data_IF_149879328739
#
_entry.id   IF_149879328739
#
_cell.length_a   1.000
_cell.length_b   1.000
_cell.length_c   1.000
_cell.angle_alpha   90.00
_cell.angle_beta   90.00
_cell.angle_gamma   90.00
#
_symmetry.space_group_name_H-M   'P 1'
#
loop_
_entity.id
_entity.type
_entity.pdbx_description
1 polymer ?
#
# COMPACT_ATOMS: atom_id res chain seq x y z
N UNK A 1 -10.73 -5.06 15.70
CA UNK A 1 -10.43 -5.42 14.60
C UNK A 1 -8.86 -5.51 14.53
N UNK A 2 -8.23 -4.40 15.45
CA UNK A 2 -7.10 -3.67 14.87
C UNK A 2 -6.18 -5.42 16.06
N UNK A 3 -7.06 -5.85 17.40
CA UNK A 3 -7.17 -6.76 17.85
C UNK A 3 -6.33 -8.24 16.90
N UNK A 4 -7.15 -8.31 16.15
CA UNK A 4 -6.90 -9.67 14.66
C UNK A 4 -5.56 -9.01 13.92
N UNK A 5 -5.34 -8.04 13.97
CA UNK A 5 -4.34 -7.66 12.87
C UNK A 5 -3.22 -7.74 13.48
N UNK A 6 -2.95 -7.52 14.66
CA UNK A 6 -2.20 -7.27 16.02
C UNK A 6 -1.71 -8.55 15.86
N UNK A 7 -2.27 -9.45 16.30
CA UNK A 7 -2.01 -11.00 16.78
C UNK A 7 -1.55 -11.56 15.38
N UNK A 8 -2.22 -11.43 14.26
CA UNK A 8 -1.91 -11.32 12.51
C UNK A 8 -0.04 -11.30 12.82
N UNK A 9 0.45 -10.00 12.70
CA UNK A 9 1.72 -9.33 12.63
C UNK A 9 2.43 -10.13 13.38
N UNK A 10 2.13 -10.92 14.41
CA UNK A 10 3.15 -11.45 15.00
C UNK A 10 4.11 -12.59 14.40
N UNK A 11 3.30 -13.30 13.72
CA UNK A 11 3.64 -13.80 12.95
C UNK A 11 5.11 -13.84 12.00
N UNK A 12 5.17 -12.86 11.39
CA UNK A 12 6.14 -11.98 10.68
C UNK A 12 7.18 -11.67 11.52
N UNK A 13 8.58 -11.77 10.55
CA UNK A 13 9.89 -11.40 11.40
C UNK A 13 10.24 -10.29 11.63
N UNK A 14 11.16 -10.27 12.42
CA UNK A 14 11.59 -8.64 13.07
C UNK A 14 11.95 -8.01 11.66
N UNK A 15 12.00 -8.09 10.49
CA UNK A 15 12.44 -7.43 9.56
C UNK A 15 11.52 -6.59 8.79
N UNK A 16 10.26 -7.28 9.59
CA UNK A 16 8.61 -6.70 8.80
C UNK A 16 8.17 -5.69 9.42
N UNK A 17 7.71 -4.71 8.50
CA UNK A 17 7.46 -3.35 8.81
C UNK A 17 5.91 -3.38 8.48
N UNK A 18 5.18 -2.48 9.60
CA UNK A 18 3.42 -2.61 9.49
C UNK A 18 3.04 -1.36 9.27
N UNK A 19 2.01 -1.31 8.45
CA UNK A 19 0.61 -0.03 9.02
C UNK A 19 -0.49 -0.13 8.63
N UNK A 20 -1.66 0.38 9.39
CA UNK A 20 -3.01 0.05 9.12
C UNK A 20 -3.15 0.98 8.00
N UNK A 21 -4.02 0.77 7.19
CA UNK A 21 -5.10 1.83 6.47
C UNK A 21 -6.23 1.78 6.38
N UNK A 22 -6.91 2.62 5.39
CA UNK A 22 -8.20 2.33 5.30
C UNK A 22 -8.51 2.66 3.72
N UNK A 23 -8.76 1.71 3.02
CA UNK A 23 -8.35 1.52 1.56
C UNK A 23 -9.98 0.99 1.03
N UNK A 24 -10.76 2.21 0.35
CA UNK A 24 -11.88 1.90 0.06
C UNK A 24 -12.99 1.65 1.01
N UNK A 25 -12.55 2.16 2.19
CA UNK A 25 -13.32 2.25 3.28
C UNK A 25 -13.12 0.72 4.18
N UNK A 26 -12.20 -0.19 3.68
CA UNK A 26 -12.21 -1.16 4.51
C UNK A 26 -10.70 -0.96 5.70
N UNK A 27 -10.76 -1.68 6.49
CA UNK A 27 -9.38 -2.04 7.51
C UNK A 27 -8.81 -2.97 6.80
N UNK A 28 -7.03 -2.11 6.89
CA UNK A 28 -6.52 -3.53 5.81
C UNK A 28 -5.05 -3.22 6.73
N UNK A 29 -4.13 -4.36 7.02
CA UNK A 29 -3.13 -4.09 7.43
C UNK A 29 -1.89 -4.08 6.20
N UNK A 30 -1.28 -3.45 6.52
CA UNK A 30 -0.29 -3.57 5.37
C UNK A 30 1.23 -4.09 5.85
N UNK A 31 1.86 -5.03 5.05
CA UNK A 31 3.38 -5.66 6.01
C UNK A 31 3.93 -5.70 4.97
N UNK A 32 5.20 -5.08 5.02
CA UNK A 32 6.49 -5.09 4.03
C UNK A 32 8.03 -5.21 4.66
N UNK A 33 8.39 -5.99 4.11
CA UNK A 33 9.58 -6.56 4.20
C UNK A 33 10.95 -5.48 3.22
N UNK A 34 10.26 -4.44 2.36
CA UNK A 34 11.27 -3.27 1.44
C UNK A 34 10.85 -2.10 2.21
N UNK A 35 11.56 -1.70 3.43
CA UNK A 35 11.27 -0.70 3.90
C UNK A 35 12.43 0.74 3.91
N UNK A 36 12.28 1.54 3.79
CA UNK A 36 13.44 2.38 3.87
C UNK A 36 13.24 3.96 4.64
N UNK A 37 14.08 4.63 4.82
CA UNK A 37 13.79 5.89 5.59
C UNK A 37 14.73 5.82 6.69
N UNK A 38 14.16 6.71 8.15
CA UNK A 38 14.68 7.03 9.18
C UNK A 38 14.16 6.36 10.39
N UNK A 39 15.35 5.10 10.62
CA UNK A 39 15.03 3.92 11.63
C UNK A 39 14.60 4.66 13.18
N UNK A 40 15.42 5.63 12.78
CA UNK A 40 15.24 6.19 14.52
C UNK A 40 13.65 6.35 15.21
N UNK A 41 13.20 7.00 14.25
CA UNK A 41 11.90 7.67 14.64
C UNK A 41 10.83 6.02 14.31
N UNK A 42 11.49 5.28 13.79
CA UNK A 42 10.07 4.28 12.97
C UNK A 42 9.31 4.78 12.12
N UNK A 43 9.85 5.95 11.53
CA UNK A 43 9.07 6.06 10.10
C UNK A 43 9.39 6.00 8.85
N UNK A 44 9.33 4.78 8.70
CA UNK A 44 9.49 4.02 7.49
C UNK A 44 8.46 4.23 5.96
N UNK A 45 9.13 4.32 5.25
CA UNK A 45 8.56 4.26 3.70
C UNK A 45 8.76 2.62 3.50
N UNK A 46 7.80 2.31 2.04
CA UNK A 46 7.97 1.23 1.51
C UNK A 46 7.73 1.13 -0.11
N UNK A 47 8.88 0.47 -0.33
CA UNK A 47 8.57 0.12 -2.09
C UNK A 47 7.74 -0.79 -2.17
N UNK A 48 7.36 -1.43 -1.35
CA UNK A 48 6.45 -2.88 -1.71
C UNK A 48 5.47 -2.88 -0.43
N UNK A 49 3.87 -3.63 -0.63
CA UNK A 49 3.89 -4.53 0.68
C UNK A 49 2.57 -4.87 0.16
N UNK A 50 2.66 -5.98 1.09
CA UNK A 50 1.84 -6.71 1.18
C UNK A 50 0.53 -6.88 1.90
N UNK A 51 -0.42 -6.75 1.34
CA UNK A 51 -2.25 -6.13 1.65
C UNK A 51 -3.14 -7.53 2.45
N UNK A 52 -3.43 -7.39 3.70
CA UNK A 52 -4.36 -8.39 4.51
C UNK A 52 -5.45 -7.40 5.07
N UNK A 53 -6.45 -8.17 4.44
CA UNK A 53 -7.97 -7.69 5.12
C UNK A 53 -9.01 -8.48 5.97
N UNK A 54 -10.20 -8.26 6.46
CA UNK A 54 -10.63 -8.99 6.90
C UNK A 54 -12.09 -9.67 6.42
N UNK A 55 -12.46 -11.02 6.02
CA UNK A 55 -13.62 -11.39 5.38
C UNK A 55 -14.53 -11.08 6.08
N UNK A 56 -15.93 -11.62 5.63
CA UNK A 56 -16.85 -11.46 6.31
C UNK A 56 -17.33 -12.12 7.71
N UNK A 57 -16.52 -13.16 7.78
CA UNK A 57 -16.78 -13.97 9.17
C UNK A 57 -15.28 -13.00 10.18
N UNK A 58 -14.54 -12.11 9.67
CA UNK A 58 -13.63 -11.25 10.89
C UNK A 58 -12.47 -12.17 10.64
N UNK A 59 -12.03 -12.99 9.61
CA UNK A 59 -11.06 -13.65 9.36
C UNK A 59 -10.12 -12.89 8.57
N UNK A 60 -8.72 -13.04 8.90
CA UNK A 60 -7.83 -12.43 7.89
C UNK A 60 -7.55 -13.09 6.57
N UNK A 61 -7.87 -12.56 5.00
CA UNK A 61 -7.10 -12.81 3.95
C UNK A 61 -6.85 -12.31 3.12
N UNK A 62 -5.09 -12.45 3.11
CA UNK A 62 -4.46 -12.38 2.25
C UNK A 62 -5.11 -11.41 0.28
N UNK A 63 -5.50 -10.04 0.35
CA UNK A 63 -5.19 -9.82 -0.74
C UNK A 63 -4.66 -9.69 -2.08
N UNK A 64 -3.10 -9.44 -1.45
CA UNK A 64 -2.11 -9.68 -2.62
C UNK A 64 -0.58 -8.79 -2.14
N UNK A 65 -0.46 -7.99 -3.25
CA UNK A 65 1.19 -7.40 -3.41
C UNK A 65 1.23 -6.46 -4.26
N UNK A 66 1.42 -5.47 -4.12
CA UNK A 66 1.49 -4.10 -4.60
C UNK A 66 3.01 -3.65 -4.54
N UNK A 67 3.70 -2.71 -6.05
CA UNK A 67 5.36 -2.72 -5.67
C UNK A 67 5.65 -1.33 -6.47
N UNK A 68 6.16 -0.34 -6.22
CA UNK A 68 6.45 0.46 -6.83
C UNK A 68 7.89 0.08 -6.95
N UNK A 69 8.79 0.94 -8.37
CA UNK A 69 10.01 0.44 -9.05
C UNK A 69 10.82 2.19 -8.32
N UNK A 70 11.54 2.11 -7.22
CA UNK A 70 12.57 3.41 -6.55
C UNK A 70 11.98 3.98 -5.64
N UNK A 71 13.07 4.28 -5.07
CA UNK A 71 12.76 4.76 -3.61
C UNK A 71 12.35 6.30 -3.55
N UNK A 72 12.03 6.60 -4.62
CA UNK A 72 11.00 8.19 -5.02
C UNK A 72 9.59 8.05 -4.88
N UNK A 73 8.93 6.50 -4.97
CA UNK A 73 7.78 6.59 -5.46
C UNK A 73 7.37 5.45 -4.20
N UNK A 74 7.41 5.99 -2.97
CA UNK A 74 7.20 5.00 -1.64
C UNK A 74 5.48 4.72 -2.03
N UNK A 75 5.01 3.56 -1.44
CA UNK A 75 3.93 3.12 -1.55
C UNK A 75 3.07 4.37 -1.19
N UNK A 76 2.08 4.61 -1.28
CA UNK A 76 0.98 5.93 -1.38
C UNK A 76 -0.34 5.76 -0.91
N UNK A 77 -1.05 7.13 -0.48
CA UNK A 77 -2.47 6.72 -0.13
C UNK A 77 -3.12 7.98 -0.59
N UNK A 78 -4.21 8.00 -1.78
CA UNK A 78 -4.90 9.53 -1.71
C UNK A 78 -6.12 8.74 -2.22
N UNK A 79 -6.85 9.29 -1.60
CA UNK A 79 -8.31 9.29 -1.75
C UNK A 79 -8.99 7.88 -1.32
N UNK A 80 -8.45 7.42 0.04
CA UNK A 80 -9.10 6.03 0.77
C UNK A 80 -8.01 5.01 -0.93
N UNK A 81 -7.46 5.25 -1.31
CA UNK A 81 -6.41 4.15 -2.63
C UNK A 81 -4.99 3.77 -2.75
N UNK A 82 -4.65 3.26 -2.66
CA UNK A 82 -3.25 2.64 -2.83
C UNK A 82 -2.96 3.42 -3.99
N UNK A 83 -1.44 3.78 -3.95
CA UNK A 83 -0.73 4.02 -5.24
C UNK A 83 0.98 3.69 -5.13
N UNK A 84 1.05 3.25 -5.95
CA UNK A 84 2.65 3.09 -6.70
C UNK A 84 3.33 3.70 -7.76
N UNK A 85 4.42 3.58 -7.96
CA UNK A 85 4.81 4.36 -9.29
C UNK A 85 6.56 3.67 -9.36
N UNK A 86 6.27 3.83 -10.53
CA UNK A 86 7.88 4.07 -11.04
C UNK A 86 8.41 5.34 -12.27
N UNK A 87 8.88 5.24 -13.12
CA UNK A 87 9.68 6.75 -14.04
C UNK A 87 8.59 6.16 -15.28
N UNK A 88 7.82 5.25 -14.83
CA UNK A 88 7.10 4.79 -16.40
C UNK A 88 5.49 4.39 -16.32
N UNK A 89 5.18 4.03 -15.24
CA UNK A 89 3.63 4.09 -15.19
C UNK A 89 3.74 4.60 -13.53
N UNK A 90 1.85 4.80 -13.12
CA UNK A 90 1.83 4.73 -11.76
C UNK A 90 0.27 3.89 -11.94
N UNK A 91 -0.14 3.25 -10.82
CA UNK A 91 -1.14 2.17 -10.45
C UNK A 91 -2.12 2.85 -9.62
N UNK A 92 -2.70 2.39 -9.24
CA UNK A 92 -4.29 3.02 -8.07
C UNK A 92 -4.72 1.80 -7.64
N UNK A 93 -4.72 1.37 -6.72
CA UNK A 93 -5.67 0.29 -6.46
C UNK A 93 -6.50 0.34 -5.19
N UNK A 94 -7.65 0.03 -5.39
CA UNK A 94 -8.38 -0.36 -4.27
C UNK A 94 -8.93 -1.46 -3.99
N UNK A 95 -10.35 -1.61 -3.25
CA UNK A 95 -10.35 -2.84 -2.45
C UNK A 95 -12.15 -3.53 -3.18
N UNK A 96 -12.55 -3.96 -3.68
CA UNK A 96 -14.14 -4.27 -4.27
C UNK A 96 -15.41 -4.23 -2.72
N UNK A 97 -16.03 -4.00 -3.05
CA UNK A 97 -16.98 -3.44 -1.69
C UNK A 97 -17.98 -4.49 -1.59
N UNK A 98 -18.53 -5.28 -2.69
CA UNK A 98 -19.20 -6.23 -2.35
C UNK A 98 -18.67 -7.79 -2.00
N UNK A 99 -19.06 -8.42 -1.45
CA UNK A 99 -19.13 -9.79 -1.05
C UNK A 99 -17.42 -9.65 -0.16
N UNK A 100 -16.90 -10.74 -0.36
CA UNK A 100 -15.21 -10.71 0.13
C UNK A 100 -14.57 -9.88 -0.83
N UNK A 101 -13.75 -9.22 0.40
CA UNK A 101 -12.71 -8.58 -0.42
C UNK A 101 -11.47 -8.56 -1.21
N UNK A 102 -11.46 -8.03 -2.40
CA UNK A 102 -10.42 -8.50 -3.59
C UNK A 102 -10.18 -7.39 -3.70
N UNK A 103 -8.51 -6.76 -3.86
CA UNK A 103 -7.37 -6.25 -4.38
C UNK A 103 -8.36 -5.60 -6.00
N UNK A 104 -8.52 -4.60 -5.86
CA UNK A 104 -8.91 -4.38 -7.91
C UNK A 104 -7.58 -3.28 -8.06
N UNK A 105 -7.16 -3.32 -9.35
CA UNK A 105 -6.67 -2.28 -9.91
C UNK A 105 -7.89 -0.74 -10.93
N UNK A 106 -7.84 0.03 -10.06
CA UNK A 106 -9.09 1.05 -10.38
C UNK A 106 -8.41 2.01 -11.17
N UNK A 107 -6.62 1.93 -11.60
CA UNK A 107 -6.67 2.97 -12.48
C UNK A 107 -5.05 2.62 -13.12
N UNK A 108 -4.42 2.37 -14.25
CA UNK A 108 -3.09 2.21 -14.35
C UNK A 108 -2.87 2.51 -15.75
N UNK A 109 -1.57 3.63 -15.54
CA UNK A 109 -1.04 4.50 -17.38
C UNK A 109 0.38 4.08 -17.04
N UNK A 110 0.90 3.53 -18.09
CA UNK A 110 2.06 2.88 -18.47
C UNK A 110 2.64 3.32 -19.70
N UNK A 111 3.96 3.70 -20.21
CA UNK A 111 4.64 4.46 -21.25
C UNK A 111 6.24 3.39 -21.40
N UNK A 112 6.37 3.52 -22.64
CA UNK A 112 7.15 2.39 -22.94
C UNK A 112 8.57 3.32 -22.77
N UNK A 113 8.59 4.82 -22.77
CA UNK A 113 9.77 5.59 -23.39
C UNK A 113 9.21 7.03 -22.53
N UNK A 114 10.24 7.79 -22.52
CA UNK A 114 10.35 9.01 -21.47
C UNK A 114 9.17 10.07 -22.22
N UNK A 115 7.96 9.41 -23.14
CA UNK A 115 7.40 10.01 -23.94
C UNK A 115 6.13 9.68 -22.82
N UNK A 116 5.69 10.92 -22.32
CA UNK A 116 4.59 9.79 -21.41
C UNK A 116 3.30 10.39 -21.62
N UNK A 117 2.22 9.89 -21.64
CA UNK A 117 0.74 10.36 -22.53
C UNK A 117 0.27 10.89 -21.45
N UNK A 118 -0.67 12.22 -21.66
CA UNK A 118 -1.49 12.80 -21.23
C UNK A 118 -2.19 12.19 -19.71
N UNK A 119 -2.71 11.35 -20.36
CA UNK A 119 -3.01 10.03 -19.26
C UNK A 119 -2.12 9.45 -17.42
N UNK A 120 -0.82 9.49 -18.45
CA UNK A 120 0.24 9.00 -17.47
C UNK A 120 0.68 10.23 -16.25
N UNK A 121 0.39 11.65 -17.44
CA UNK A 121 0.95 12.80 -16.72
C UNK A 121 0.28 13.29 -15.32
N UNK A 122 -1.33 13.17 -15.80
CA UNK A 122 -2.42 12.88 -14.85
C UNK A 122 -2.28 12.25 -13.86
N UNK A 123 -1.57 11.14 -13.68
CA UNK A 123 -1.96 10.18 -12.55
C UNK A 123 -0.36 10.66 -11.78
N UNK A 124 1.10 11.03 -12.82
CA UNK A 124 1.87 11.75 -11.31
C UNK A 124 1.45 12.53 -10.98
N UNK A 125 0.72 13.72 -11.59
CA UNK A 125 0.34 14.85 -10.56
C UNK A 125 -0.54 14.17 -9.69
N UNK A 126 -1.45 13.18 -9.58
CA UNK A 126 -1.98 12.52 -8.39
C UNK A 126 -1.31 11.94 -7.78
N UNK A 127 -0.03 11.42 -7.68
CA UNK A 127 0.49 10.96 -7.26
C UNK A 127 1.61 11.71 -6.12
N UNK A 128 1.73 12.63 -6.81
CA UNK A 128 2.52 13.99 -6.32
C UNK A 128 1.87 14.24 -5.01
N UNK A 129 0.65 14.43 -4.91
CA UNK A 129 -0.57 14.63 -4.04
C UNK A 129 -0.83 13.38 -2.94
N UNK A 130 -0.64 12.66 -3.25
CA UNK A 130 -0.46 10.99 -2.58
C UNK A 130 0.29 11.47 -1.11
N UNK A 131 -0.27 10.42 0.31
CA UNK A 131 0.66 11.09 1.21
C UNK A 131 1.51 9.49 1.07
N UNK A 132 2.68 9.59 1.54
CA UNK A 132 3.78 8.36 1.30
C UNK A 132 2.81 7.61 2.99
N UNK A 133 2.70 5.95 3.03
CA UNK A 133 1.70 5.17 3.87
C UNK A 133 3.59 5.41 5.34
N UNK A 134 3.17 5.25 6.64
CA UNK A 134 4.20 5.16 7.15
C UNK A 134 4.06 4.21 7.81
N UNK A 135 5.51 3.22 7.90
CA UNK A 135 5.58 1.61 8.32
C UNK A 135 5.94 1.82 9.48
N UNK A 136 6.17 1.11 10.51
CA UNK A 136 6.59 0.49 12.06
C UNK A 136 7.08 -0.55 11.92
N UNK A 137 8.29 -0.86 12.40
CA UNK A 137 8.33 -2.37 12.97
C UNK A 137 7.27 -2.48 14.31
N UNK A 138 6.71 -1.98 15.33
CA UNK A 138 6.44 -2.22 15.74
C UNK A 138 5.12 -2.10 15.73
N UNK A 139 4.18 -2.79 16.17
CA UNK A 139 2.51 -2.48 15.78
C UNK A 139 1.58 -1.91 16.82
N UNK A 140 2.10 -1.87 18.04
CA UNK A 140 1.41 -1.35 19.04
C UNK A 140 1.55 -0.12 19.40
N UNK A 141 1.56 0.97 18.20
CA UNK A 141 1.44 2.26 18.82
C UNK A 141 0.11 3.06 18.60
#
# INVERSE_FOLDING_TARGET
>A
QNEVFKSFAQNFGKSAAFAYANISNKPVLLVSHEVFGNDENEELEALATSIFALDSDGKIVTLGSIRSQGTLYPVSILDNKLMVAGHHFVSVYGIRGEGEPELEIVCHEESDMNNHSKELKALFEKFEQAKPVTFTHLLNK
#
